data_IF_831814264605
#
_entry.id   IF_831814264605
#
_cell.length_a   1.000
_cell.length_b   1.000
_cell.length_c   1.000
_cell.angle_alpha   90.00
_cell.angle_beta   90.00
_cell.angle_gamma   90.00
#
_symmetry.space_group_name_H-M   'P 1'
#
loop_
_entity.id
_entity.type
_entity.pdbx_description
1 polymer ?
#
# COMPACT_ATOMS: atom_id res chain seq x y z
N UNK A 1 47.33 15.16 24.06
CA UNK A 1 46.97 15.60 23.10
C UNK A 1 47.14 14.97 21.56
N UNK A 2 46.48 14.18 21.41
CA UNK A 2 45.53 14.47 20.42
C UNK A 2 45.87 14.99 19.10
N UNK A 3 45.92 13.89 18.31
CA UNK A 3 45.24 14.12 16.49
C UNK A 3 45.32 12.92 16.31
N UNK A 4 44.05 11.88 16.00
CA UNK A 4 43.89 11.24 15.00
C UNK A 4 43.01 11.43 14.23
N UNK A 5 43.68 12.18 12.94
CA UNK A 5 43.41 12.61 11.65
C UNK A 5 43.55 11.45 10.81
N UNK A 6 42.61 10.94 10.00
CA UNK A 6 42.48 10.29 8.78
C UNK A 6 42.64 8.88 9.04
N UNK A 7 41.42 7.95 8.88
CA UNK A 7 40.48 8.11 7.92
C UNK A 7 39.25 7.58 8.12
N UNK A 8 38.68 8.70 8.51
CA UNK A 8 36.74 8.38 8.33
C UNK A 8 36.44 8.34 6.82
N UNK A 9 36.28 6.89 6.60
CA UNK A 9 35.59 6.72 5.18
C UNK A 9 33.97 7.46 4.58
N UNK A 10 34.90 7.96 3.74
CA UNK A 10 33.80 9.36 3.44
C UNK A 10 32.43 8.17 2.38
N UNK A 11 31.76 7.70 3.34
CA UNK A 11 30.55 6.96 2.93
C UNK A 11 29.57 8.50 2.75
N UNK A 12 29.41 9.29 1.87
CA UNK A 12 28.35 10.39 1.84
C UNK A 12 28.01 10.40 0.16
N UNK A 13 27.72 9.06 -0.49
CA UNK A 13 27.18 9.13 -2.07
C UNK A 13 26.01 8.00 -1.67
N UNK A 14 25.01 7.88 -0.33
CA UNK A 14 24.28 6.73 -0.54
C UNK A 14 23.08 7.09 -0.23
N UNK A 15 22.90 8.15 0.28
CA UNK A 15 21.34 8.64 0.37
C UNK A 15 20.53 9.02 -0.48
N UNK A 16 21.08 9.69 -1.23
CA UNK A 16 20.20 10.59 -2.51
C UNK A 16 20.06 9.84 -3.58
N UNK A 17 20.50 8.46 -3.75
CA UNK A 17 19.97 7.44 -4.83
C UNK A 17 19.35 5.93 -3.90
N UNK A 18 19.77 5.40 -2.95
CA UNK A 18 18.54 5.14 -2.64
C UNK A 18 17.29 5.77 -2.29
N UNK A 19 17.46 6.52 -2.23
CA UNK A 19 15.67 7.41 -1.79
C UNK A 19 15.34 7.40 -3.31
N UNK A 20 15.72 8.05 -4.14
CA UNK A 20 15.49 7.77 -5.60
C UNK A 20 14.68 6.46 -6.04
N UNK A 21 15.29 5.53 -5.40
CA UNK A 21 15.28 4.10 -6.08
C UNK A 21 14.08 3.88 -4.97
N UNK A 22 13.48 3.94 -4.04
CA UNK A 22 12.60 4.60 -3.38
C UNK A 22 11.36 4.65 -3.79
N UNK A 23 11.37 6.05 -4.30
CA UNK A 23 10.45 7.14 -4.42
C UNK A 23 10.17 6.38 -5.93
N UNK A 24 10.68 5.95 -6.82
CA UNK A 24 10.53 5.59 -7.85
C UNK A 24 9.67 3.95 -7.89
N UNK A 25 10.14 3.21 -7.09
CA UNK A 25 9.39 1.84 -6.53
C UNK A 25 8.09 2.69 -6.99
N UNK A 26 7.52 3.51 -5.47
CA UNK A 26 6.73 3.59 -4.67
C UNK A 26 5.68 4.29 -6.09
N UNK A 27 6.17 5.26 -6.90
CA UNK A 27 5.56 5.58 -8.12
C UNK A 27 5.44 4.20 -8.86
N UNK A 28 6.21 3.05 -9.21
CA UNK A 28 5.99 2.22 -9.63
C UNK A 28 4.42 1.32 -8.69
N UNK A 29 4.02 1.46 -8.08
CA UNK A 29 3.22 0.71 -6.85
C UNK A 29 2.25 1.50 -7.46
N UNK A 30 2.11 2.86 -7.29
CA UNK A 30 1.00 3.50 -7.54
C UNK A 30 0.49 3.47 -8.92
N UNK A 31 1.32 3.11 -9.44
CA UNK A 31 0.68 3.02 -11.51
C UNK A 31 0.22 1.66 -11.60
N UNK A 32 1.03 0.47 -10.58
CA UNK A 32 -0.37 -0.46 -10.70
C UNK A 32 -1.42 -0.36 -10.10
N UNK A 33 -1.26 0.35 -8.31
CA UNK A 33 -2.79 0.41 -7.74
C UNK A 33 -3.66 1.00 -8.92
N UNK A 34 -3.58 1.61 -9.79
CA UNK A 34 -4.94 3.16 -10.49
C UNK A 34 -4.66 1.32 -11.85
N UNK A 35 -3.69 0.98 -11.81
CA UNK A 35 -4.24 -0.15 -13.33
C UNK A 35 -5.70 -0.70 -13.17
N UNK A 36 -6.18 -0.83 -14.24
CA UNK A 36 -7.74 -1.36 -14.48
C UNK A 36 -7.71 -3.06 -13.85
N UNK A 37 -6.68 -4.10 -14.24
CA UNK A 37 -5.92 -5.02 -14.17
C UNK A 37 -6.39 -5.47 -12.59
N UNK A 38 -5.39 -4.68 -11.66
CA UNK A 38 -5.11 -4.83 -10.28
C UNK A 38 -6.49 -4.55 -9.65
N UNK A 39 -7.45 -3.19 -10.18
CA UNK A 39 -8.59 -2.93 -9.71
C UNK A 39 -9.42 -4.58 -9.73
N UNK A 40 -9.86 -4.88 -11.21
CA UNK A 40 -10.62 -6.01 -11.32
C UNK A 40 -10.40 -6.99 -10.26
N UNK A 41 -8.87 -7.35 -10.48
CA UNK A 41 -8.35 -8.55 -9.30
C UNK A 41 -8.72 -8.69 -8.48
N UNK A 42 -8.51 -7.28 -7.91
CA UNK A 42 -8.78 -7.40 -5.77
C UNK A 42 -10.36 -6.82 -5.99
N UNK A 43 -11.06 -6.62 -7.01
CA UNK A 43 -12.39 -6.20 -6.37
C UNK A 43 -13.04 -7.57 -6.79
N UNK A 44 -12.34 -8.49 -7.74
CA UNK A 44 -13.07 -10.26 -8.00
C UNK A 44 -13.01 -10.91 -6.54
N UNK A 45 -11.41 -10.84 -5.99
CA UNK A 45 -11.10 -11.10 -4.69
C UNK A 45 -11.65 -11.08 -3.65
N UNK A 46 -12.18 -9.46 -3.57
CA UNK A 46 -12.86 -8.98 -2.48
C UNK A 46 -14.63 -9.45 -2.61
N UNK A 47 -14.51 -9.28 -3.96
CA UNK A 47 -16.48 -10.43 -4.72
C UNK A 47 -16.55 -11.49 -3.64
N UNK A 48 -15.68 -12.13 -4.31
CA UNK A 48 -15.84 -13.67 -3.73
C UNK A 48 -15.85 -13.65 -2.45
N UNK A 49 -15.11 -12.85 -1.46
CA UNK A 49 -15.06 -13.39 0.18
C UNK A 49 -15.49 -12.40 0.88
N UNK A 50 -16.21 -11.48 0.42
CA UNK A 50 -16.83 -10.47 1.72
C UNK A 50 -17.60 -11.28 2.15
N UNK A 51 -19.03 -12.35 1.81
CA UNK A 51 -20.01 -12.84 2.39
C UNK A 51 -19.12 -13.56 3.64
N UNK A 52 -18.16 -13.92 3.84
CA UNK A 52 -17.12 -14.85 4.90
C UNK A 52 -16.78 -14.19 5.96
N UNK A 53 -16.72 -12.82 6.05
CA UNK A 53 -16.44 -12.02 7.12
C UNK A 53 -17.43 -11.32 8.00
N UNK A 54 -17.28 -12.00 9.03
CA UNK A 54 -18.41 -11.08 10.29
C UNK A 54 -17.62 -10.28 10.92
N UNK A 55 -18.52 -9.33 11.38
CA UNK A 55 -17.99 -8.36 12.69
C UNK A 55 -18.34 -9.03 13.69
N UNK A 56 -17.52 -9.79 13.89
CA UNK A 56 -17.67 -10.59 15.43
C UNK A 56 -15.98 -10.59 15.77
N UNK A 57 -15.53 -10.78 16.61
CA UNK A 57 -14.41 -10.82 17.40
C UNK A 57 -13.79 -12.36 17.22
N UNK A 58 -14.58 -13.42 16.98
CA UNK A 58 -14.20 -14.47 16.94
C UNK A 58 -13.72 -14.25 15.62
N UNK A 59 -12.34 -15.46 15.04
CA UNK A 59 -12.08 -15.58 14.00
C UNK A 59 -12.37 -16.52 13.33
N UNK A 60 -13.34 -16.96 11.99
CA UNK A 60 -13.24 -18.49 10.85
C UNK A 60 -11.89 -18.82 10.61
N UNK A 61 -11.77 -20.42 11.14
CA UNK A 61 -10.52 -21.02 10.48
C UNK A 61 -10.16 -20.11 8.71
N UNK A 62 -11.48 -20.11 8.08
CA UNK A 62 -11.33 -19.82 6.96
C UNK A 62 -10.74 -18.30 6.46
N UNK A 63 -10.53 -17.69 7.67
CA UNK A 63 -9.90 -16.07 7.19
C UNK A 63 -8.65 -16.49 7.09
N UNK A 64 -7.39 -17.62 7.82
CA UNK A 64 -6.33 -17.66 7.71
C UNK A 64 -6.20 -18.42 5.84
N UNK A 65 -7.21 -18.64 5.43
CA UNK A 65 -6.95 -19.37 4.45
C UNK A 65 -7.25 -18.37 3.18
N UNK A 66 -7.84 -17.68 3.53
CA UNK A 66 -8.24 -16.43 2.57
C UNK A 66 -7.27 -15.36 2.66
N UNK A 67 -7.00 -15.04 3.72
CA UNK A 67 -5.39 -14.20 3.97
C UNK A 67 -4.25 -14.55 3.10
N UNK A 68 -4.30 -16.22 3.21
CA UNK A 68 -3.07 -16.89 2.59
C UNK A 68 -3.65 -16.73 0.80
N UNK A 69 -4.65 -16.62 0.57
CA UNK A 69 -4.82 -16.49 -0.94
C UNK A 69 -4.61 -15.15 -1.17
N UNK A 70 -5.16 -14.29 -0.70
CA UNK A 70 -5.06 -13.05 -0.86
C UNK A 70 -3.81 -12.76 -1.03
N UNK A 71 -2.37 -12.70 -0.48
CA UNK A 71 -1.11 -12.62 -0.11
C UNK A 71 -0.26 -13.03 -1.91
N UNK A 72 -0.78 -14.55 -1.77
CA UNK A 72 -0.33 -15.70 -2.62
C UNK A 72 -1.27 -14.95 -4.61
N UNK A 73 -1.94 -14.02 -4.64
CA UNK A 73 -2.59 -14.00 -5.49
C UNK A 73 -2.13 -12.02 -5.42
N UNK A 74 -2.43 -11.25 -4.59
CA UNK A 74 -2.47 -9.65 -4.53
C UNK A 74 -0.90 -9.26 -4.73
N UNK A 75 -0.90 -9.91 -3.37
CA UNK A 75 0.84 -9.55 -3.03
C UNK A 75 2.02 -9.71 -4.02
N UNK A 76 1.43 -11.20 -4.61
CA UNK A 76 2.33 -11.54 -5.61
C UNK A 76 2.52 -11.25 -7.08
N UNK A 77 0.93 -10.51 -7.13
CA UNK A 77 0.63 -9.60 -8.31
C UNK A 77 1.66 -8.23 -8.13
N UNK A 78 1.89 -7.82 -7.18
CA UNK A 78 2.15 -6.46 -7.41
C UNK A 78 4.08 -6.84 -7.47
N UNK A 79 4.08 -8.18 -6.58
CA UNK A 79 5.55 -8.81 -6.51
C UNK A 79 6.09 -8.77 -8.38
N UNK A 80 5.17 -9.30 -8.50
CA UNK A 80 5.95 -9.48 -10.39
C UNK A 80 5.40 -8.12 -11.33
N UNK A 81 4.82 -7.76 -11.31
CA UNK A 81 4.72 -6.49 -11.53
C UNK A 81 5.96 -5.29 -10.98
N UNK A 82 6.15 -5.21 -9.51
CA UNK A 82 7.65 -4.61 -9.70
C UNK A 82 8.65 -5.12 -10.03
N UNK A 83 8.73 -6.51 -10.41
CA UNK A 83 10.07 -7.24 -10.77
C UNK A 83 10.19 -6.72 -12.03
N UNK A 84 9.08 -6.55 -13.33
CA UNK A 84 9.31 -6.32 -14.36
C UNK A 84 9.71 -4.69 -14.91
N UNK A 85 9.39 -4.12 -13.87
CA UNK A 85 9.64 -2.63 -13.85
C UNK A 85 10.60 -2.01 -13.29
N UNK A 86 10.83 -2.66 -12.26
CA UNK A 86 12.31 -2.68 -11.27
C UNK A 86 13.44 -3.87 -11.37
N UNK A 87 14.63 -3.41 -11.39
CA UNK A 87 15.59 -3.93 -12.18
C UNK A 87 16.45 -4.81 -10.76
N UNK A 88 16.42 -6.52 -10.47
CA UNK A 88 16.91 -6.68 -9.10
C UNK A 88 15.62 -6.16 -8.56
N UNK A 89 14.31 -5.83 -8.18
CA UNK A 89 13.59 -5.86 -6.73
C UNK A 89 13.86 -6.83 -6.15
N UNK A 90 13.40 -6.69 -4.69
CA UNK A 90 13.60 -7.48 -3.78
C UNK A 90 12.80 -6.81 -2.92
N UNK A 91 11.67 -7.51 -2.88
CA UNK A 91 10.33 -7.13 -2.05
C UNK A 91 11.28 -7.17 -0.70
N UNK A 92 11.40 -7.86 -0.22
CA UNK A 92 11.96 -7.89 1.25
C UNK A 92 12.64 -6.75 1.45
N UNK A 93 13.84 -6.24 0.92
CA UNK A 93 14.74 -4.95 1.08
C UNK A 93 13.06 -3.95 1.20
N UNK A 94 12.07 -3.58 0.08
CA UNK A 94 11.73 -2.72 -0.05
C UNK A 94 10.44 -2.29 1.57
N UNK A 95 10.15 -3.81 2.01
CA UNK A 95 9.14 -3.81 3.12
C UNK A 95 10.05 -3.15 4.13
N UNK A 96 11.58 -3.52 4.30
CA UNK A 96 12.29 -3.15 5.59
C UNK A 96 11.98 -1.44 5.07
N UNK A 97 12.38 -1.30 4.15
CA UNK A 97 12.49 0.65 3.80
C UNK A 97 11.25 1.03 4.20
N UNK A 98 10.18 0.47 3.72
CA UNK A 98 8.76 0.89 4.11
C UNK A 98 8.87 1.37 5.83
N UNK A 99 9.11 -0.29 6.31
CA UNK A 99 8.67 0.20 7.99
C UNK A 99 9.46 1.15 8.50
N UNK A 100 11.06 1.64 7.83
CA UNK A 100 11.83 2.45 8.77
C UNK A 100 11.23 3.95 8.10
N UNK A 101 10.21 4.23 6.86
CA UNK A 101 10.10 5.57 5.93
C UNK A 101 8.12 5.34 5.65
N UNK A 102 7.38 5.44 7.02
CA UNK A 102 5.72 5.10 6.81
C UNK A 102 5.50 6.37 6.13
N UNK A 103 6.22 7.63 6.57
CA UNK A 103 5.56 8.71 6.19
C UNK A 103 5.95 9.32 4.67
N UNK A 104 6.30 8.54 4.03
CA UNK A 104 6.92 8.79 2.38
C UNK A 104 5.97 8.28 1.79
N UNK A 105 4.66 7.30 2.13
CA UNK A 105 3.66 6.94 1.22
C UNK A 105 2.73 7.58 0.97
N UNK A 106 1.60 7.71 0.12
CA UNK A 106 0.53 8.32 0.49
C UNK A 106 -0.20 7.04 1.00
N UNK A 107 -1.11 7.53 2.00
CA UNK A 107 -2.22 7.10 2.75
C UNK A 107 -2.56 5.54 2.35
N UNK A 108 -3.60 6.08 1.25
CA UNK A 108 -4.15 4.92 0.68
C UNK A 108 -2.74 3.59 0.14
N UNK A 109 -1.30 3.84 -0.43
CA UNK A 109 -0.91 3.11 -0.73
C UNK A 109 -0.27 1.72 0.65
N UNK A 110 0.07 2.95 1.72
CA UNK A 110 0.23 2.07 2.60
C UNK A 110 -0.66 1.55 3.37
N UNK A 111 -2.06 1.70 3.52
CA UNK A 111 -3.16 0.88 3.85
C UNK A 111 -3.17 -0.33 3.11
N UNK A 112 -3.00 -0.35 1.72
CA UNK A 112 -3.30 -1.79 1.32
C UNK A 112 -2.12 -2.31 1.25
N UNK A 113 -0.98 -1.90 1.29
CA UNK A 113 0.14 -3.13 1.43
C UNK A 113 0.60 -3.24 3.05
N UNK A 114 -0.05 -2.54 3.82
CA UNK A 114 -0.48 -2.81 5.03
C UNK A 114 -1.25 -4.49 5.41
N UNK A 115 -2.08 -4.47 4.83
CA UNK A 115 -3.34 -5.45 4.53
C UNK A 115 -2.42 -6.91 4.46
N UNK A 116 -1.29 -6.85 3.35
CA UNK A 116 -0.90 -8.14 3.66
C UNK A 116 0.18 -8.50 4.49
N UNK A 117 0.20 -7.56 5.43
CA UNK A 117 1.42 -7.90 6.56
C UNK A 117 0.41 -8.02 7.91
N UNK A 118 -0.44 -7.45 8.18
CA UNK A 118 -1.45 -6.80 9.00
C UNK A 118 -2.78 -7.79 8.92
N UNK A 119 -3.02 -9.14 9.44
CA UNK A 119 -4.34 -9.89 9.36
C UNK A 119 -5.58 -8.54 10.29
N UNK A 120 -5.33 -7.76 10.63
CA UNK A 120 -6.40 -6.94 11.52
C UNK A 120 -6.89 -5.75 10.38
N UNK A 121 -5.60 -5.38 9.89
CA UNK A 121 -6.15 -4.46 8.74
C UNK A 121 -7.23 -5.09 7.72
N UNK A 122 -6.50 -6.32 7.33
CA UNK A 122 -7.07 -6.86 5.90
C UNK A 122 -8.76 -7.68 6.36
N UNK A 123 -9.09 -7.55 7.70
CA UNK A 123 -10.37 -8.12 7.83
C UNK A 123 -11.14 -7.47 8.03
N UNK A 124 -10.50 -6.06 8.85
CA UNK A 124 -11.34 -4.44 8.50
C UNK A 124 -11.92 -4.30 7.50
N UNK A 125 -10.45 -4.43 6.69
CA UNK A 125 -11.16 -3.52 5.07
C UNK A 125 -12.24 -4.86 4.37
N UNK A 126 -12.11 -5.94 4.73
CA UNK A 126 -13.60 -6.54 4.67
C UNK A 126 -14.58 -6.64 4.73
N UNK A 127 -14.75 -6.24 6.12
CA UNK A 127 -16.04 -5.95 6.67
C UNK A 127 -16.13 -4.38 6.59
N UNK A 128 -15.46 -3.25 6.34
CA UNK A 128 -15.91 -2.32 5.60
C UNK A 128 -16.40 -2.52 4.06
N UNK A 129 -16.00 -3.03 3.24
CA UNK A 129 -16.63 -3.46 1.63
C UNK A 129 -17.84 -4.41 2.14
N UNK A 130 -18.23 -5.24 2.97
CA UNK A 130 -19.24 -5.75 3.55
C UNK A 130 -20.17 -4.64 3.85
N UNK A 131 -19.92 -3.49 4.88
CA UNK A 131 -20.46 -2.97 5.10
C UNK A 131 -20.89 -2.34 4.06
N UNK A 132 -20.54 -1.63 3.26
CA UNK A 132 -20.72 -0.85 1.67
C UNK A 132 -22.16 -1.40 0.74
N UNK A 133 -21.53 -2.79 0.58
CA UNK A 133 -22.48 -3.64 -0.26
C UNK A 133 -23.77 -4.18 0.46
N UNK A 134 -23.89 -3.72 1.95
CA UNK A 134 -24.96 -3.99 2.90
C UNK A 134 -25.75 -2.51 2.59
N UNK A 135 -25.22 -1.37 2.28
CA UNK A 135 -25.44 0.12 2.42
C UNK A 135 -25.67 0.39 3.66
N UNK A 136 -24.81 -0.01 4.41
CA UNK A 136 -24.13 0.80 5.49
C UNK A 136 -23.41 1.67 5.56
N UNK A 137 -22.80 2.34 4.58
CA UNK A 137 -21.82 3.06 4.64
C UNK A 137 -23.07 4.13 4.10
N UNK A 138 -22.00 5.74 5.13
CA UNK A 138 -22.51 6.86 5.18
C UNK A 138 -21.53 7.35 3.48
N UNK A 139 -22.04 7.65 2.80
CA UNK A 139 -21.68 8.44 1.20
C UNK A 139 -20.68 9.10 1.36
N UNK A 140 -19.26 8.98 1.67
CA UNK A 140 -18.34 10.34 1.89
C UNK A 140 -17.79 10.91 0.33
N UNK A 141 -19.02 10.12 -0.62
CA UNK A 141 -18.59 11.05 -1.93
C UNK A 141 -18.79 12.60 -1.83
N UNK A 142 -19.48 13.16 -0.86
CA UNK A 142 -19.63 14.35 -0.33
C UNK A 142 -18.52 15.34 0.41
N UNK A 143 -17.34 14.53 1.06
CA UNK A 143 -15.96 15.01 1.56
C UNK A 143 -15.25 15.37 0.63
N UNK A 144 -15.14 14.90 -0.49
CA UNK A 144 -14.41 15.46 -1.97
C UNK A 144 -14.64 16.23 -2.72
N UNK A 145 -15.22 17.35 -2.19
CA UNK A 145 -15.80 19.12 -2.98
C UNK A 145 -14.37 19.63 -2.46
N UNK A 146 -13.00 19.51 -3.25
CA UNK A 146 -12.37 20.51 -3.89
C UNK A 146 -12.68 21.68 -4.19
N UNK A 147 -13.23 22.78 -3.38
CA UNK A 147 -13.32 24.22 -3.31
C UNK A 147 -12.70 24.41 -4.36
N UNK A 148 -13.43 24.75 -5.79
CA UNK A 148 -12.33 25.22 -6.26
C UNK A 148 -12.08 26.78 -6.49
N UNK A 149 -10.58 26.71 -6.32
CA UNK A 149 -10.18 28.03 -5.64
C UNK A 149 -10.80 29.16 -6.92
N UNK A 150 -11.69 29.96 -6.50
CA UNK A 150 -11.75 31.34 -7.58
C UNK A 150 -10.81 32.26 -7.29
N UNK A 151 -10.26 31.70 -8.88
CA UNK A 151 -9.41 33.11 -9.10
C UNK A 151 -10.15 34.36 -9.38
N UNK A 152 -10.03 35.50 -8.02
CA UNK A 152 -10.67 36.64 -8.18
C UNK A 152 -9.73 37.69 -9.18
N UNK A 153 -9.92 37.64 -10.55
CA UNK A 153 -9.38 38.15 -11.77
C UNK A 153 -10.54 38.83 -11.69
N UNK A 154 -9.49 40.74 -11.72
CA UNK A 154 -10.14 41.27 -12.13
C UNK A 154 -11.60 42.99 -12.36
N UNK A 155 -10.93 43.52 -11.56
CA UNK A 155 -11.68 44.75 -11.68
C UNK A 155 -10.17 46.22 -10.92
#
# INVERSE_FOLDING_TARGET
MNEFSDDIIFIHRSSDDTDKEFHATVGHIEDILIEDKFLELHNDFMEKHWQEFEESEENKFIYTDIFKEYQATIEKYIEEELGKKVKDFNMLAFEEELKKRPNELDSGIFDLLSTFTDFIQFKMKFLDYKAMKEGNTIDFSNDFCVSKYVLIGDK
#
